data_IF_171574436315
#
_entry.id   IF_171574436315
#
_cell.length_a   1.000
_cell.length_b   1.000
_cell.length_c   1.000
_cell.angle_alpha   90.00
_cell.angle_beta   90.00
_cell.angle_gamma   90.00
#
_symmetry.space_group_name_H-M   'P 1'
#
loop_
_entity.id
_entity.type
_entity.pdbx_description
1 polymer ?
#
# COMPACT_ATOMS: atom_id res chain seq x y z
N UNK A 1 8.58 0.35 -6.88
CA UNK A 1 8.56 2.06 -6.47
C UNK A 1 7.28 1.30 -5.81
N UNK A 2 6.80 2.17 -4.32
CA UNK A 2 6.38 1.90 -3.43
C UNK A 2 4.87 1.69 -3.97
N UNK A 3 4.22 2.19 -4.42
CA UNK A 3 2.77 2.11 -4.94
C UNK A 3 2.73 1.10 -5.98
N UNK A 4 4.05 0.99 -7.04
CA UNK A 4 3.54 -0.57 -7.80
C UNK A 4 3.21 -2.06 -6.83
N UNK A 5 4.14 -2.03 -6.24
CA UNK A 5 4.20 -3.35 -5.03
C UNK A 5 2.66 -3.52 -4.54
N UNK A 6 2.26 -2.20 -4.11
CA UNK A 6 1.14 -2.28 -3.26
C UNK A 6 -0.19 -2.65 -3.97
N UNK A 7 -0.22 -1.93 -5.00
CA UNK A 7 -1.13 -1.96 -6.31
C UNK A 7 -1.34 -3.26 -6.56
N UNK A 8 0.04 -4.10 -6.63
CA UNK A 8 0.42 -5.35 -7.57
C UNK A 8 -0.38 -6.61 -6.39
N UNK A 9 0.06 -6.19 -4.86
CA UNK A 9 -0.56 -6.97 -3.75
C UNK A 9 -2.48 -6.73 -3.83
N UNK A 10 -2.30 -5.31 -3.75
CA UNK A 10 -4.40 -5.56 -3.89
C UNK A 10 -4.96 -6.37 -4.38
N UNK A 11 -4.03 -6.25 -6.10
CA UNK A 11 -5.09 -6.78 -6.93
C UNK A 11 -4.98 -8.59 -7.17
N UNK A 12 -3.65 -8.88 -6.64
CA UNK A 12 -3.49 -10.08 -6.22
C UNK A 12 -4.30 -10.63 -5.45
N UNK A 13 -4.93 -10.22 -3.97
CA UNK A 13 -6.03 -9.97 -3.17
C UNK A 13 -7.45 -10.26 -3.85
N UNK A 14 -7.57 -10.06 -5.35
CA UNK A 14 -9.09 -9.79 -5.15
C UNK A 14 -9.81 -8.49 -4.63
N UNK A 15 -9.42 -7.67 -3.94
CA UNK A 15 -10.35 -7.03 -3.13
C UNK A 15 -9.84 -5.41 -3.23
N UNK A 16 -11.09 -4.72 -3.51
CA UNK A 16 -11.14 -3.32 -3.97
C UNK A 16 -10.37 -2.08 -3.05
N UNK A 17 -9.87 -1.13 -3.41
CA UNK A 17 -9.30 -0.47 -2.62
C UNK A 17 -10.22 0.28 -1.52
N UNK A 18 -11.86 0.52 -1.58
CA UNK A 18 -12.34 0.70 -0.41
C UNK A 18 -12.41 -0.31 0.62
N UNK A 19 -12.71 -1.97 0.40
CA UNK A 19 -12.14 -2.98 1.14
C UNK A 19 -11.20 -2.88 1.74
N UNK A 20 -10.11 -3.01 1.24
CA UNK A 20 -8.91 -2.46 1.93
C UNK A 20 -8.37 -1.47 2.79
N UNK A 21 -8.71 -0.47 2.36
CA UNK A 21 -9.03 1.19 2.75
C UNK A 21 -9.56 0.94 4.35
N UNK A 22 -10.90 0.64 4.16
CA UNK A 22 -11.66 0.00 5.52
C UNK A 22 -11.25 -1.21 6.57
N UNK A 23 -10.71 -1.63 6.18
CA UNK A 23 -9.69 -3.28 6.98
C UNK A 23 -8.42 -2.40 7.51
N UNK A 24 -7.74 -1.63 6.78
CA UNK A 24 -7.18 -0.75 6.80
C UNK A 24 -7.19 0.51 8.12
N UNK A 25 -8.09 0.50 8.48
CA UNK A 25 -8.37 1.85 8.64
C UNK A 25 -8.04 3.25 8.17
N UNK A 26 -8.07 3.17 6.72
CA UNK A 26 -7.75 4.37 6.21
C UNK A 26 -8.94 5.11 4.96
N UNK A 27 -8.48 6.69 4.39
CA UNK A 27 -9.64 6.45 3.23
C UNK A 27 -9.15 5.66 2.29
N UNK A 28 -10.08 5.50 1.34
CA UNK A 28 -9.95 5.03 0.09
C UNK A 28 -9.58 6.34 -0.88
N UNK A 29 -9.25 7.36 -0.60
CA UNK A 29 -8.51 8.15 -1.00
C UNK A 29 -7.08 8.06 -0.78
N UNK A 30 -6.89 7.70 0.27
CA UNK A 30 -5.50 7.95 1.07
C UNK A 30 -5.08 6.71 -0.04
N UNK A 31 -5.61 5.60 -0.05
CA UNK A 31 -4.96 4.25 -1.01
C UNK A 31 -4.60 4.34 -2.33
N UNK A 32 -6.03 5.16 -3.07
CA UNK A 32 -5.45 5.90 -4.37
C UNK A 32 -4.83 6.76 -4.57
N UNK A 33 -4.32 7.46 -3.80
CA UNK A 33 -3.35 8.43 -3.84
C UNK A 33 -1.93 7.66 -3.48
N UNK A 34 -1.77 6.75 -3.03
CA UNK A 34 -0.55 6.07 -2.71
C UNK A 34 -0.13 5.30 -3.96
N UNK A 35 -1.48 4.58 -4.47
CA UNK A 35 -0.91 3.81 -5.88
C UNK A 35 -0.85 4.52 -7.20
N UNK A 36 -1.51 5.77 -7.17
CA UNK A 36 -1.07 6.16 -8.27
C UNK A 36 0.20 7.02 -8.19
N UNK A 37 1.02 7.33 -7.33
CA UNK A 37 2.09 7.73 -6.68
C UNK A 37 1.79 9.47 -6.56
N UNK A 38 0.68 9.91 -5.95
CA UNK A 38 0.48 11.09 -6.19
C UNK A 38 0.53 11.41 -4.25
N UNK A 39 1.10 10.47 -3.99
CA UNK A 39 1.73 10.93 -2.32
C UNK A 39 3.03 10.32 -2.65
N UNK A 40 4.22 11.30 -2.86
CA UNK A 40 5.21 11.40 -3.13
C UNK A 40 6.41 10.62 -1.70
N UNK A 41 5.71 10.77 -0.33
CA UNK A 41 6.29 10.33 0.95
C UNK A 41 5.30 10.30 1.61
N UNK A 42 4.65 9.14 1.78
CA UNK A 42 3.71 8.13 2.55
C UNK A 42 3.79 8.29 4.18
N UNK A 43 3.18 8.58 4.60
CA UNK A 43 3.79 8.42 6.49
C UNK A 43 3.62 7.05 6.66
N UNK A 44 4.52 6.72 7.58
CA UNK A 44 4.52 5.22 7.56
C UNK A 44 3.82 4.31 8.46
N UNK A 45 2.79 5.17 9.09
CA UNK A 45 1.65 4.25 9.65
C UNK A 45 1.21 3.66 8.76
N UNK A 46 0.72 4.49 7.57
CA UNK A 46 0.03 4.49 6.42
C UNK A 46 0.20 3.28 5.94
N UNK A 47 1.59 3.00 5.62
CA UNK A 47 2.54 2.27 4.74
C UNK A 47 2.37 0.49 5.31
N UNK A 48 2.50 0.87 6.71
CA UNK A 48 2.20 -0.40 7.39
C UNK A 48 1.05 -1.10 8.01
N UNK A 49 0.27 0.09 7.81
CA UNK A 49 -1.70 -0.39 7.98
C UNK A 49 -1.94 -1.07 6.65
N UNK A 50 -1.76 -0.52 5.56
CA UNK A 50 -1.55 -1.30 4.38
C UNK A 50 -1.00 -2.52 4.00
N UNK A 51 0.44 -2.85 4.17
CA UNK A 51 1.39 -3.47 4.13
C UNK A 51 0.95 -4.97 5.02
N UNK A 52 0.36 -4.31 6.55
CA UNK A 52 -0.32 -5.49 7.40
C UNK A 52 -1.55 -6.03 6.72
N UNK A 53 -2.60 -4.86 5.95
CA UNK A 53 -3.51 -5.82 5.78
C UNK A 53 -3.26 -6.79 4.87
N UNK A 54 -2.52 -6.19 3.74
CA UNK A 54 -2.38 -7.17 2.18
C UNK A 54 -1.38 -8.29 2.62
N UNK A 55 -0.71 -8.52 3.88
CA UNK A 55 0.12 -9.58 3.67
C UNK A 55 1.20 -9.60 3.61
N UNK A 56 2.08 -7.94 3.39
CA UNK A 56 3.41 -7.96 2.92
C UNK A 56 3.90 -7.38 4.22
N UNK A 57 5.49 -7.73 4.14
CA UNK A 57 6.46 -7.94 4.95
C UNK A 57 7.70 -6.56 5.06
N UNK A 58 7.53 -5.44 5.63
CA UNK A 58 7.72 -4.16 5.77
C UNK A 58 9.39 -3.95 5.24
N UNK A 59 9.60 -5.34 5.63
CA UNK A 59 11.40 -5.17 5.13
C UNK A 59 11.34 -5.71 3.76
N UNK A 60 10.31 -6.35 3.14
CA UNK A 60 10.38 -6.68 1.67
C UNK A 60 10.00 -5.49 1.21
N UNK A 61 9.16 -5.15 1.23
CA UNK A 61 8.52 -3.73 1.15
C UNK A 61 9.90 -2.46 1.20
N UNK A 62 10.80 -2.32 1.63
CA UNK A 62 11.80 -1.61 2.35
C UNK A 62 12.85 -1.81 0.73
N UNK A 63 12.96 -3.36 0.98
CA UNK A 63 13.94 -3.47 0.05
C UNK A 63 13.49 -3.66 -1.46
N UNK A 64 12.20 -3.99 -2.07
CA UNK A 64 11.79 -3.17 -3.39
C UNK A 64 11.60 -1.41 -3.52
N UNK A 65 12.06 -1.20 -2.47
CA UNK A 65 11.41 0.47 -2.52
C UNK A 65 13.02 0.87 -3.30
N UNK A 66 13.87 0.21 -2.23
CA UNK A 66 15.73 0.79 -2.56
C UNK A 66 16.51 -0.01 -3.73
N UNK A 67 15.52 -1.07 -4.45
CA UNK A 67 16.15 -1.73 -5.53
C UNK A 67 15.59 -1.18 -7.07
N UNK A 68 14.93 -0.27 -6.62
CA UNK A 68 14.39 0.65 -8.07
C UNK A 68 14.79 2.28 -7.77
#
# INVERSE_FOLDING_TARGET
MLASRLTHARRASGRSAEAIARSAGLSVETVRSIEKGRTSTPEFFTVAALATELGLSLDELYAHVRQE
#
